data_IF_626802695128
#
_entry.id   IF_626802695128
#
_cell.length_a   1.000
_cell.length_b   1.000
_cell.length_c   1.000
_cell.angle_alpha   90.00
_cell.angle_beta   90.00
_cell.angle_gamma   90.00
#
_symmetry.space_group_name_H-M   'P 1'
#
loop_
_entity.id
_entity.type
_entity.pdbx_description
1 polymer ?
#
# COMPACT_ATOMS: atom_id res chain seq x y z
N UNK A 1 -22.63 -2.69 -32.10
CA UNK A 1 -23.74 -2.05 -31.13
C UNK A 1 -23.59 -3.11 -29.64
N UNK A 2 -23.69 -4.62 -29.78
CA UNK A 2 -23.74 -5.51 -28.31
C UNK A 2 -22.90 -5.36 -27.41
N UNK A 3 -20.87 -4.98 -27.51
CA UNK A 3 -20.10 -4.63 -27.02
C UNK A 3 -20.45 -3.92 -25.54
N UNK A 4 -21.39 -2.44 -25.88
CA UNK A 4 -22.08 -1.17 -24.87
C UNK A 4 -22.53 -2.27 -23.73
N UNK A 5 -23.04 -3.15 -23.50
CA UNK A 5 -24.63 -4.21 -22.48
C UNK A 5 -23.74 -4.98 -21.87
N UNK A 6 -22.50 -4.74 -21.22
CA UNK A 6 -21.81 -5.21 -20.06
C UNK A 6 -22.43 -5.46 -18.91
N UNK A 7 -23.05 -5.84 -18.47
CA UNK A 7 -23.62 -6.50 -17.60
C UNK A 7 -22.62 -7.09 -16.38
N UNK A 8 -22.82 -7.29 -15.10
CA UNK A 8 -21.85 -7.94 -14.13
C UNK A 8 -22.77 -9.65 -13.86
N UNK A 9 -21.75 -10.31 -13.90
CA UNK A 9 -22.23 -11.73 -13.86
C UNK A 9 -23.50 -12.27 -12.46
N UNK A 10 -23.60 -11.40 -11.44
CA UNK A 10 -24.25 -11.25 -10.13
C UNK A 10 -24.81 -10.09 -10.01
N UNK A 11 -26.43 -10.05 -9.87
CA UNK A 11 -26.88 -9.21 -9.31
C UNK A 11 -27.75 -9.72 -7.70
N UNK A 12 -28.19 -8.85 -7.23
CA UNK A 12 -28.75 -9.22 -5.94
C UNK A 12 -30.01 -10.10 -6.24
N UNK A 13 -30.27 -10.31 -5.11
CA UNK A 13 -31.72 -11.20 -5.53
C UNK A 13 -32.80 -10.59 -4.83
N UNK A 14 -32.41 -10.09 -3.95
CA UNK A 14 -34.30 -9.02 -3.49
C UNK A 14 -34.41 -7.80 -4.66
N UNK A 15 -33.04 -7.29 -5.00
CA UNK A 15 -33.44 -6.81 -6.58
C UNK A 15 -33.63 -7.27 -8.13
N UNK A 16 -34.88 -8.11 -8.31
CA UNK A 16 -35.66 -8.28 -9.18
C UNK A 16 -36.76 -7.51 -9.05
N UNK A 17 -36.38 -6.29 -9.36
CA UNK A 17 -36.87 -5.28 -9.65
C UNK A 17 -36.83 -5.03 -11.35
N UNK A 18 -37.74 -4.61 -12.60
CA UNK A 18 -37.27 -3.75 -13.19
C UNK A 18 -37.02 -2.54 -13.35
N UNK A 19 -35.84 -2.21 -12.38
CA UNK A 19 -35.25 -0.91 -12.29
C UNK A 19 -34.13 -0.14 -13.18
N UNK A 20 -34.15 0.56 -14.45
CA UNK A 20 -34.11 0.79 -15.22
C UNK A 20 -32.79 0.55 -15.74
N UNK A 21 -32.92 -0.47 -16.36
CA UNK A 21 -31.82 -0.87 -17.69
C UNK A 21 -32.24 -0.14 -18.84
N UNK A 22 -33.29 0.76 -18.48
CA UNK A 22 -34.06 2.36 -19.54
C UNK A 22 -33.02 3.15 -19.67
N UNK A 23 -32.92 3.62 -18.80
CA UNK A 23 -32.07 5.17 -18.63
C UNK A 23 -30.73 4.73 -19.26
N UNK A 24 -30.30 5.86 -20.17
CA UNK A 24 -28.95 6.22 -20.65
C UNK A 24 -27.74 5.86 -19.79
N UNK A 25 -28.03 6.31 -18.45
CA UNK A 25 -27.03 5.94 -17.22
C UNK A 25 -27.07 4.54 -16.48
N UNK A 26 -28.30 3.89 -16.50
CA UNK A 26 -28.34 2.66 -15.95
C UNK A 26 -27.04 1.63 -16.99
N UNK A 27 -27.33 1.54 -18.04
CA UNK A 27 -26.98 1.31 -19.50
C UNK A 27 -25.10 1.24 -19.50
N UNK A 28 -24.62 2.60 -19.12
CA UNK A 28 -23.35 2.98 -19.44
C UNK A 28 -22.57 3.35 -18.13
N UNK A 29 -23.23 3.01 -17.01
CA UNK A 29 -22.54 2.96 -15.71
C UNK A 29 -21.59 2.15 -15.41
N UNK A 30 -21.70 0.82 -16.04
CA UNK A 30 -20.81 -0.48 -15.53
C UNK A 30 -19.74 0.03 -16.36
N UNK A 31 -20.16 0.15 -18.18
CA UNK A 31 -19.25 0.07 -18.63
C UNK A 31 -18.07 1.65 -18.61
N UNK A 32 -18.64 2.75 -18.15
CA UNK A 32 -18.22 3.92 -18.01
C UNK A 32 -17.16 3.40 -16.41
N UNK A 33 -17.36 3.20 -15.56
CA UNK A 33 -16.64 2.42 -14.32
C UNK A 33 -15.43 1.65 -14.35
N UNK A 34 -15.75 0.43 -15.71
CA UNK A 34 -14.24 -0.06 -16.42
C UNK A 34 -13.38 1.01 -17.02
N UNK A 35 -14.08 1.66 -17.60
CA UNK A 35 -13.16 2.26 -18.73
C UNK A 35 -12.60 3.40 -17.76
N UNK A 36 -13.15 4.33 -17.02
CA UNK A 36 -12.69 4.92 -15.65
C UNK A 36 -11.50 4.60 -14.72
N UNK A 37 -11.42 2.87 -14.09
CA UNK A 37 -10.59 2.43 -13.38
C UNK A 37 -9.43 1.62 -14.48
N UNK A 38 -9.51 1.49 -15.78
CA UNK A 38 -8.69 1.19 -16.97
C UNK A 38 -7.63 2.43 -16.86
N UNK A 39 -8.32 3.71 -17.56
CA UNK A 39 -7.74 5.10 -17.47
C UNK A 39 -6.69 5.51 -16.30
N UNK A 40 -7.23 5.31 -14.88
CA UNK A 40 -6.43 5.78 -14.40
C UNK A 40 -5.54 4.68 -13.76
N UNK A 41 -5.62 3.23 -13.87
CA UNK A 41 -4.78 2.45 -14.06
C UNK A 41 -3.26 2.71 -14.63
N UNK A 42 -3.75 2.84 -15.96
CA UNK A 42 -2.74 3.14 -17.45
C UNK A 42 -1.82 4.34 -16.92
N UNK A 43 -2.46 5.37 -16.24
CA UNK A 43 -1.99 6.65 -15.80
C UNK A 43 -0.83 6.14 -14.81
N UNK A 44 -1.16 5.67 -13.46
CA UNK A 44 -0.60 5.38 -12.36
C UNK A 44 0.60 4.39 -12.48
N UNK A 45 0.71 3.23 -13.58
CA UNK A 45 0.96 2.43 -14.31
C UNK A 45 2.25 3.57 -15.11
N UNK A 46 1.79 3.87 -15.94
CA UNK A 46 2.93 5.26 -16.56
C UNK A 46 3.59 6.31 -15.66
N UNK A 47 3.38 6.32 -14.82
CA UNK A 47 4.16 7.45 -13.40
C UNK A 47 4.98 6.62 -12.97
N UNK A 48 4.53 5.43 -12.26
CA UNK A 48 5.71 4.21 -12.14
C UNK A 48 6.54 3.77 -12.82
N UNK A 49 6.28 3.78 -14.44
CA UNK A 49 7.20 3.21 -15.14
C UNK A 49 8.08 4.31 -15.45
N UNK A 50 7.78 5.52 -15.40
CA UNK A 50 8.99 6.99 -15.54
C UNK A 50 9.56 6.78 -13.83
N UNK A 51 9.24 6.43 -13.04
CA UNK A 51 10.14 6.57 -11.79
C UNK A 51 11.15 5.54 -11.47
N UNK A 52 10.72 4.21 -12.66
CA UNK A 52 11.36 3.30 -12.36
C UNK A 52 12.85 3.91 -13.43
N UNK A 53 12.77 4.66 -14.38
CA UNK A 53 13.92 4.88 -14.99
C UNK A 53 14.56 5.43 -14.64
N UNK A 54 14.18 6.56 -13.74
CA UNK A 54 14.70 7.58 -12.45
C UNK A 54 15.52 6.90 -11.69
N UNK A 55 15.00 5.88 -11.37
CA UNK A 55 15.93 4.94 -9.94
C UNK A 55 17.00 4.20 -10.57
N UNK A 56 17.20 3.83 -12.12
CA UNK A 56 18.11 3.03 -12.80
C UNK A 56 19.41 4.33 -12.97
N UNK A 57 19.24 5.44 -12.59
CA UNK A 57 20.42 6.23 -13.32
C UNK A 57 20.94 6.96 -11.94
N UNK A 58 21.80 5.98 -11.48
CA UNK A 58 22.89 6.18 -10.48
C UNK A 58 23.83 7.09 -10.03
N UNK A 59 23.71 8.27 -11.37
CA UNK A 59 24.84 9.11 -10.71
C UNK A 59 24.36 10.18 -9.82
N UNK A 60 25.35 10.84 -8.99
CA UNK A 60 25.36 11.83 -7.68
C UNK A 60 25.01 12.74 -8.21
N UNK A 61 24.19 13.59 -7.54
CA UNK A 61 24.09 15.00 -8.31
C UNK A 61 24.98 16.16 -7.96
N UNK A 62 25.38 16.56 -9.11
CA UNK A 62 26.64 17.11 -9.07
C UNK A 62 26.81 18.40 -7.99
N UNK A 63 25.22 19.16 -7.53
CA UNK A 63 25.42 20.03 -7.07
C UNK A 63 25.35 19.64 -5.44
N UNK A 64 24.81 18.20 -5.27
CA UNK A 64 25.04 18.06 -4.03
C UNK A 64 26.70 17.71 -3.78
N UNK A 65 27.59 17.06 -4.88
CA UNK A 65 28.61 16.69 -4.79
C UNK A 65 29.67 18.17 -4.23
N UNK A 66 29.46 19.13 -5.26
CA UNK A 66 30.59 20.09 -4.91
C UNK A 66 30.10 20.87 -3.28
N UNK A 67 28.52 20.75 -2.90
CA UNK A 67 28.04 21.59 -1.69
C UNK A 67 28.79 20.64 -0.73
N UNK A 68 29.15 19.25 -0.46
CA UNK A 68 29.01 18.28 0.52
C UNK A 68 30.95 18.37 0.61
N UNK A 69 31.55 18.63 -0.97
CA UNK A 69 32.93 18.91 -0.59
C UNK A 69 33.30 19.84 -0.50
N UNK A 70 33.07 20.85 -0.40
CA UNK A 70 33.56 21.80 0.30
C UNK A 70 33.12 22.01 1.92
N UNK A 71 31.97 21.36 2.31
CA UNK A 71 32.02 21.30 4.10
C UNK A 71 32.95 20.42 4.02
N UNK A 72 33.39 19.63 3.71
CA UNK A 72 34.50 18.39 3.68
C UNK A 72 36.03 19.21 3.74
N UNK A 73 35.88 20.13 2.73
CA UNK A 73 37.20 20.75 2.51
C UNK A 73 37.31 21.90 3.72
N UNK A 74 36.35 22.08 4.05
CA UNK A 74 36.49 23.37 5.30
C UNK A 74 36.75 22.43 6.69
N UNK A 75 36.20 21.56 6.72
CA UNK A 75 36.40 20.88 7.95
C UNK A 75 37.64 20.25 7.86
N UNK A 76 38.27 19.66 6.97
CA UNK A 76 39.29 19.31 7.09
C UNK A 76 40.67 20.57 7.48
N UNK A 77 40.35 21.96 6.67
CA UNK A 77 40.92 23.18 7.11
C UNK A 77 40.87 23.15 8.75
N UNK A 78 39.78 23.05 9.33
CA UNK A 78 39.85 23.70 10.69
C UNK A 78 40.66 22.32 11.44
N UNK A 79 40.55 21.13 11.09
CA UNK A 79 41.42 20.26 11.65
C UNK A 79 43.35 19.93 11.32
N UNK A 80 43.44 20.99 10.38
CA UNK A 80 45.17 21.02 10.51
C UNK A 80 45.43 22.34 11.30
N UNK A 81 44.76 23.50 12.13
CA UNK A 81 45.39 24.10 12.87
C UNK A 81 45.35 24.31 14.36
N UNK A 82 45.02 22.40 14.71
CA UNK A 82 45.11 22.17 16.15
C UNK A 82 45.77 20.36 16.39
N UNK A 83 46.71 20.17 16.60
CA UNK A 83 47.03 19.16 17.07
C UNK A 83 48.64 19.24 18.17
N UNK A 84 49.23 18.56 18.94
CA UNK A 84 48.27 17.32 19.20
C UNK A 84 47.97 17.23 21.32
N UNK A 85 47.57 16.87 21.46
CA UNK A 85 47.28 16.01 22.68
C UNK A 85 46.26 15.31 23.01
N UNK A 86 47.14 13.71 23.46
CA UNK A 86 46.44 12.61 24.35
C UNK A 86 45.19 11.41 23.78
N UNK A 87 45.85 10.46 23.95
CA UNK A 87 45.76 9.22 24.48
C UNK A 87 44.59 8.30 23.13
N UNK A 88 45.35 7.21 22.63
CA UNK A 88 44.72 6.16 22.00
C UNK A 88 44.00 5.61 23.43
N UNK A 89 42.52 4.90 23.42
CA UNK A 89 41.86 4.61 24.09
C UNK A 89 40.75 3.19 23.04
N UNK A 90 41.25 2.29 22.37
CA UNK A 90 40.70 1.74 22.00
C UNK A 90 38.97 1.26 22.32
N UNK A 91 37.96 1.57 21.65
CA UNK A 91 36.96 1.35 21.73
C UNK A 91 35.80 0.47 20.40
N UNK A 92 36.00 -0.76 20.33
CA UNK A 92 35.47 -1.79 19.70
C UNK A 92 34.18 -1.30 19.97
N UNK A 93 33.61 -0.51 18.62
CA UNK A 93 32.03 0.11 17.97
C UNK A 93 31.96 -0.98 17.71
N UNK A 94 30.69 -1.75 17.79
CA UNK A 94 29.41 -2.72 17.54
C UNK A 94 28.93 -1.99 16.12
N UNK A 95 29.15 -2.27 14.86
CA UNK A 95 28.25 -1.83 13.39
C UNK A 95 26.66 -1.78 13.71
N UNK A 96 26.14 -0.67 13.88
CA UNK A 96 25.01 -0.60 13.88
C UNK A 96 24.69 0.34 12.22
N UNK A 97 23.67 -0.12 11.72
CA UNK A 97 23.74 0.82 10.48
C UNK A 97 23.07 2.03 10.87
N UNK A 98 23.86 3.01 10.63
CA UNK A 98 23.46 4.38 10.48
C UNK A 98 23.90 5.35 11.15
N UNK A 99 25.24 5.63 12.17
CA UNK A 99 25.94 6.42 12.60
C UNK A 99 26.73 6.97 11.34
N UNK A 100 26.64 8.74 11.26
CA UNK A 100 27.36 9.29 10.14
C UNK A 100 28.85 9.35 10.98
N UNK A 101 29.77 8.42 10.37
CA UNK A 101 31.31 8.67 11.32
C UNK A 101 31.75 10.11 11.11
N UNK A 102 31.84 10.97 12.02
CA UNK A 102 32.06 12.25 12.31
C UNK A 102 33.23 12.46 12.35
N UNK A 103 34.30 11.28 11.86
CA UNK A 103 35.68 11.78 11.57
C UNK A 103 35.97 11.50 10.73
N UNK A 104 35.37 10.83 9.76
CA UNK A 104 35.60 10.58 8.11
C UNK A 104 34.86 11.77 7.70
N UNK A 105 35.26 11.39 6.10
CA UNK A 105 34.85 12.55 4.76
C UNK A 105 33.41 12.39 4.77
N UNK A 106 32.09 13.12 4.69
CA UNK A 106 31.00 13.25 4.25
C UNK A 106 30.68 12.66 2.92
N UNK A 107 31.14 13.08 1.98
CA UNK A 107 30.53 12.73 0.80
C UNK A 107 30.80 11.28 0.24
N UNK A 108 31.81 10.53 0.65
CA UNK A 108 31.57 8.68 0.24
C UNK A 108 30.64 8.24 1.06
N UNK A 109 30.04 8.98 2.77
CA UNK A 109 29.23 8.85 3.65
C UNK A 109 27.66 8.60 2.56
N UNK A 110 27.32 9.91 1.64
CA UNK A 110 26.38 10.52 1.34
C UNK A 110 26.39 9.63 0.03
N UNK A 111 27.25 9.39 -0.73
CA UNK A 111 27.15 8.83 -2.33
C UNK A 111 26.69 7.51 -2.05
N UNK A 112 27.10 6.26 -0.74
CA UNK A 112 27.03 5.20 -0.55
C UNK A 112 25.32 4.77 0.11
N UNK A 113 24.43 6.54 1.00
CA UNK A 113 23.55 6.10 1.38
C UNK A 113 22.64 6.64 0.17
N UNK A 114 22.82 7.49 -1.00
CA UNK A 114 22.54 7.67 -1.78
C UNK A 114 22.28 6.45 -2.90
N UNK A 115 23.22 5.13 -3.15
CA UNK A 115 23.08 3.86 -3.83
C UNK A 115 21.83 3.43 -3.13
N UNK A 116 22.21 3.29 -1.03
CA UNK A 116 21.52 2.44 -1.03
C UNK A 116 19.89 2.71 -1.19
N UNK A 117 19.73 3.94 -1.19
CA UNK A 117 18.43 4.79 -1.30
C UNK A 117 17.49 4.46 -2.89
N UNK A 118 18.67 4.39 -3.80
CA UNK A 118 17.98 4.01 -5.05
C UNK A 118 17.47 2.84 -5.33
N UNK A 119 18.70 1.85 -4.54
CA UNK A 119 18.27 0.30 -4.90
C UNK A 119 16.93 0.26 -3.89
N UNK A 120 16.92 1.19 -2.61
CA UNK A 120 15.64 0.96 -2.26
C UNK A 120 14.42 1.04 -3.15
N UNK A 121 14.30 2.34 -3.38
CA UNK A 121 13.36 2.98 -4.33
C UNK A 121 12.84 1.75 -5.58
N UNK A 122 14.22 1.79 -6.04
CA UNK A 122 14.04 0.65 -7.65
C UNK A 122 12.89 -0.60 -7.02
N UNK A 123 13.79 -1.59 -5.86
CA UNK A 123 12.83 -2.35 -5.42
C UNK A 123 11.23 -2.30 -5.32
N UNK A 124 11.18 -0.95 -4.40
CA UNK A 124 9.42 -0.47 -3.96
C UNK A 124 8.99 -0.16 -5.06
N UNK A 125 8.99 0.72 -6.11
CA UNK A 125 8.70 0.55 -7.28
C UNK A 125 8.36 -0.89 -8.19
N UNK A 126 9.52 -1.84 -8.17
CA UNK A 126 8.89 -3.24 -8.80
C UNK A 126 8.13 -3.92 -8.68
N UNK A 127 7.77 -3.76 -6.61
CA UNK A 127 6.88 -4.37 -6.00
C UNK A 127 5.02 -3.63 -6.74
N UNK A 128 5.68 -2.09 -6.80
CA UNK A 128 4.54 -1.08 -6.49
C UNK A 128 3.31 -1.72 -8.18
N UNK A 129 4.38 -1.97 -8.98
CA UNK A 129 3.81 -2.18 -10.20
C UNK A 129 3.29 -3.63 -10.18
N UNK A 130 3.96 -4.54 -9.64
CA UNK A 130 3.08 -5.72 -9.75
C UNK A 130 1.70 -5.56 -8.72
N UNK A 131 1.82 -5.45 -7.50
CA UNK A 131 0.56 -5.09 -6.84
C UNK A 131 -0.32 -4.61 -7.41
N UNK A 132 -0.06 -3.07 -8.56
CA UNK A 132 -1.30 -2.55 -8.79
C UNK A 132 -1.70 -3.29 -10.22
N UNK A 133 -1.24 -4.83 -10.42
CA UNK A 133 -1.65 -4.81 -11.77
C UNK A 133 -2.59 -6.18 -10.84
N UNK A 134 -1.97 -6.41 -9.64
CA UNK A 134 -2.91 -7.52 -9.12
C UNK A 134 -4.47 -6.86 -8.60
N UNK A 135 -4.48 -5.64 -7.94
CA UNK A 135 -5.30 -5.05 -7.48
C UNK A 135 -6.75 -4.66 -8.48
N UNK A 136 -5.79 -4.61 -9.83
CA UNK A 136 -6.82 -3.85 -10.53
C UNK A 136 -7.37 -4.77 -11.53
N UNK A 137 -7.01 -5.55 -11.55
CA UNK A 137 -7.19 -7.44 -11.81
C UNK A 137 -8.41 -7.76 -11.42
N UNK A 138 -7.89 -7.34 -9.95
CA UNK A 138 -8.86 -8.25 -8.61
C UNK A 138 -10.18 -7.09 -8.48
N UNK A 139 -10.26 -5.79 -8.78
CA UNK A 139 -11.19 -4.99 -8.55
C UNK A 139 -12.34 -4.62 -10.05
N UNK A 140 -11.57 -5.11 -10.75
CA UNK A 140 -12.23 -5.34 -12.37
C UNK A 140 -12.83 -6.66 -12.15
N UNK A 141 -12.39 -7.74 -11.97
CA UNK A 141 -13.19 -9.06 -11.65
C UNK A 141 -14.57 -8.63 -10.01
N UNK A 142 -13.60 -8.67 -9.39
CA UNK A 142 -15.20 -8.23 -8.60
C UNK A 142 -16.44 -7.25 -8.70
N UNK A 143 -16.05 -6.21 -10.24
CA UNK A 143 -17.06 -5.75 -10.61
C UNK A 143 -17.93 -6.44 -11.95
N UNK A 144 -17.10 -7.58 -12.57
CA UNK A 144 -17.93 -8.18 -13.77
C UNK A 144 -18.34 -9.12 -12.71
N UNK A 145 -18.08 -9.82 -11.80
CA UNK A 145 -18.30 -10.89 -11.26
C UNK A 145 -19.68 -10.96 -10.27
N UNK A 146 -19.78 -9.23 -9.87
CA UNK A 146 -21.18 -8.72 -9.07
C UNK A 146 -20.63 -8.97 -7.67
N UNK A 147 -19.30 -9.29 -7.01
CA UNK A 147 -18.77 -9.08 -5.91
C UNK A 147 -19.81 -8.70 -4.59
N UNK A 148 -19.76 -7.59 -5.06
CA UNK A 148 -20.00 -6.56 -3.68
C UNK A 148 -22.00 -7.24 -3.30
N UNK A 149 -22.92 -7.21 -4.28
CA UNK A 149 -23.72 -7.78 -4.46
C UNK A 149 -24.15 -9.23 -4.11
N UNK A 150 -22.91 -10.11 -4.53
CA UNK A 150 -22.94 -11.55 -3.37
C UNK A 150 -22.49 -11.40 -2.57
N UNK A 151 -21.74 -10.65 -1.91
CA UNK A 151 -21.40 -10.34 -0.26
C UNK A 151 -22.52 -9.93 0.27
N UNK A 152 -23.43 -9.05 -0.44
CA UNK A 152 -24.72 -8.88 0.41
C UNK A 152 -25.24 -9.61 0.97
N UNK A 153 -26.25 -10.22 -0.44
CA UNK A 153 -26.51 -11.17 -0.42
C UNK A 153 -26.46 -12.73 0.66
N UNK A 154 -24.89 -12.88 0.54
CA UNK A 154 -24.72 -13.69 1.68
C UNK A 154 -24.48 -13.40 3.40
N UNK A 155 -24.44 -11.75 3.04
CA UNK A 155 -24.63 -10.99 4.34
C UNK A 155 -25.96 -11.25 5.10
N UNK A 156 -27.11 -10.87 4.12
CA UNK A 156 -28.27 -10.78 4.67
C UNK A 156 -28.46 -12.39 4.71
N UNK A 157 -28.55 -13.47 4.45
CA UNK A 157 -28.70 -14.89 4.28
C UNK A 157 -28.42 -15.14 5.60
N UNK A 158 -27.39 -15.11 6.20
CA UNK A 158 -26.63 -15.60 7.60
C UNK A 158 -26.86 -15.05 8.40
N UNK A 159 -26.90 -13.10 8.18
CA UNK A 159 -27.45 -12.92 9.59
C UNK A 159 -29.07 -13.07 9.86
N UNK A 160 -29.77 -13.71 8.93
CA UNK A 160 -31.30 -14.46 9.00
C UNK A 160 -31.39 -15.80 9.96
N UNK A 161 -30.50 -16.33 9.55
CA UNK A 161 -29.87 -17.78 9.48
C UNK A 161 -29.55 -17.79 11.31
N UNK A 162 -28.83 -17.09 11.57
CA UNK A 162 -28.16 -17.10 12.87
C UNK A 162 -29.04 -16.06 13.63
N UNK A 163 -29.30 -15.25 13.49
CA UNK A 163 -29.75 -13.93 14.80
C UNK A 163 -31.45 -13.59 13.95
N UNK A 164 -31.74 -13.88 13.21
CA UNK A 164 -33.39 -13.82 12.27
C UNK A 164 -33.20 -12.41 11.99
N UNK A 165 -32.57 -11.88 11.99
CA UNK A 165 -32.53 -10.24 11.20
C UNK A 165 -32.76 -9.99 9.82
N UNK A 166 -33.70 -9.93 9.52
CA UNK A 166 -34.18 -8.93 8.15
C UNK A 166 -33.78 -8.55 7.39
N UNK A 167 -33.73 -8.29 6.12
CA UNK A 167 -33.03 -7.25 5.15
C UNK A 167 -33.85 -5.88 5.25
N UNK A 168 -35.28 -5.80 5.87
CA UNK A 168 -36.08 -5.03 5.70
C UNK A 168 -36.37 -4.31 7.15
N UNK A 169 -36.14 -5.15 8.19
CA UNK A 169 -36.16 -4.72 9.27
C UNK A 169 -35.14 -4.05 10.30
N UNK A 170 -33.95 -5.14 10.08
CA UNK A 170 -32.51 -4.84 10.35
C UNK A 170 -31.38 -4.67 9.47
N UNK A 171 -31.87 -3.44 8.77
CA UNK A 171 -30.51 -2.87 7.20
C UNK A 171 -29.40 -3.01 7.91
N UNK A 172 -29.63 -1.76 8.98
CA UNK A 172 -28.09 -1.14 9.63
C UNK A 172 -27.36 -2.65 10.43
N UNK A 173 -27.59 -3.57 10.91
CA UNK A 173 -27.08 -4.97 11.43
C UNK A 173 -26.90 -5.71 10.57
N UNK A 174 -27.12 -5.96 8.85
CA UNK A 174 -26.94 -6.38 8.14
C UNK A 174 -25.99 -5.80 7.76
N UNK A 175 -26.00 -4.30 7.23
CA UNK A 175 -24.50 -3.46 6.64
C UNK A 175 -23.70 -3.65 7.59
N UNK A 176 -23.65 -3.90 8.90
CA UNK A 176 -22.30 -4.17 9.27
C UNK A 176 -21.63 -5.58 9.05
N UNK A 177 -22.83 -6.45 9.26
CA UNK A 177 -22.03 -7.76 8.92
C UNK A 177 -21.37 -7.99 7.54
N UNK A 178 -22.48 -7.44 6.35
CA UNK A 178 -21.53 -7.44 5.13
C UNK A 178 -20.29 -6.54 5.03
N UNK A 179 -20.11 -5.58 5.80
CA UNK A 179 -18.91 -4.58 6.20
C UNK A 179 -17.87 -5.96 6.93
N UNK A 180 -18.24 -6.06 7.83
CA UNK A 180 -17.51 -6.99 8.64
C UNK A 180 -16.64 -8.14 7.16
N UNK A 181 -17.49 -8.75 6.82
CA UNK A 181 -17.63 -9.56 5.92
C UNK A 181 -16.33 -9.25 4.55
N UNK A 182 -16.79 -8.41 4.01
CA UNK A 182 -15.91 -7.56 3.08
C UNK A 182 -14.32 -7.29 3.68
N UNK A 183 -14.40 -6.66 4.92
CA UNK A 183 -13.43 -6.17 5.62
C UNK A 183 -12.10 -7.38 5.39
N UNK A 184 -12.54 -8.99 6.13
CA UNK A 184 -11.68 -9.61 5.98
C UNK A 184 -11.48 -10.29 5.04
N UNK A 185 -12.01 -10.14 3.86
CA UNK A 185 -11.88 -10.93 2.18
C UNK A 185 -10.77 -9.84 1.88
N UNK A 186 -11.15 -8.31 1.91
CA UNK A 186 -9.98 -8.05 1.50
C UNK A 186 -8.51 -7.67 2.66
N UNK A 187 -9.04 -7.59 3.69
CA UNK A 187 -7.79 -8.28 4.60
C UNK A 187 -6.81 -9.61 3.90
N UNK A 188 -7.60 -10.86 3.90
CA UNK A 188 -6.95 -11.93 3.27
C UNK A 188 -6.28 -11.49 1.64
N UNK A 189 -7.10 -10.99 0.80
CA UNK A 189 -6.76 -10.98 -0.70
C UNK A 189 -5.30 -9.98 -0.80
N UNK A 190 -5.22 -9.15 0.84
CA UNK A 190 -4.06 -8.09 0.61
C UNK A 190 -3.01 -8.51 1.54
N UNK A 191 -3.02 -9.24 2.45
CA UNK A 191 -2.24 -10.17 3.38
C UNK A 191 -0.95 -10.37 2.43
N UNK A 192 -0.68 -10.86 1.66
CA UNK A 192 0.65 -11.63 0.70
C UNK A 192 1.31 -10.35 0.10
N UNK A 193 0.78 -9.76 0.34
CA UNK A 193 1.45 -8.32 -0.67
C UNK A 193 1.76 -7.53 0.71
N UNK A 194 0.95 -7.23 1.97
CA UNK A 194 1.36 -6.89 2.90
C UNK A 194 2.54 -7.69 3.77
N UNK A 195 2.77 -8.73 3.37
CA UNK A 195 4.03 -10.03 3.69
C UNK A 195 5.37 -9.42 3.08
N UNK A 196 4.96 -10.04 1.60
CA UNK A 196 6.19 -9.39 0.83
C UNK A 196 7.10 -8.22 0.84
N UNK A 197 6.05 -6.73 1.30
CA UNK A 197 6.46 -5.89 1.29
C UNK A 197 7.66 -5.65 2.52
N UNK A 198 6.99 -6.24 3.88
CA UNK A 198 7.38 -5.83 5.37
C UNK A 198 8.39 -6.73 5.12
N UNK A 199 8.57 -8.24 4.98
CA UNK A 199 9.54 -9.40 5.24
C UNK A 199 10.44 -9.35 4.60
N UNK A 200 9.94 -9.07 3.13
CA UNK A 200 11.39 -9.39 2.39
C UNK A 200 11.69 -7.88 1.86
N UNK A 201 10.79 -6.70 1.19
CA UNK A 201 11.25 -5.77 0.68
C UNK A 201 12.19 -4.54 1.61
N UNK A 202 11.00 -4.59 2.77
CA UNK A 202 11.87 -3.81 4.29
C UNK A 202 12.74 -4.39 4.75
N UNK A 203 12.64 -5.62 5.37
CA UNK A 203 13.75 -6.32 5.88
C UNK A 203 15.18 -6.21 5.08
N UNK A 204 14.96 -6.54 3.30
CA UNK A 204 16.46 -6.87 2.84
C UNK A 204 17.35 -4.96 2.85
N UNK A 205 16.07 -4.26 2.98
CA UNK A 205 16.89 -2.83 3.30
C UNK A 205 17.21 -2.12 4.76
N UNK A 206 17.10 -3.11 5.78
CA UNK A 206 16.85 -3.18 7.42
C UNK A 206 15.94 -2.17 8.24
N UNK A 207 15.16 -2.14 7.18
CA UNK A 207 14.15 -1.31 8.00
C UNK A 207 13.38 -1.70 8.82
N UNK A 208 13.31 -2.74 8.28
CA UNK A 208 11.41 -3.72 9.49
C UNK A 208 12.11 -4.60 10.54
N UNK A 209 12.12 -3.97 11.79
CA UNK A 209 12.01 -4.61 12.96
C UNK A 209 10.82 -5.32 13.71
N UNK A 210 10.30 -5.32 12.67
CA UNK A 210 8.75 -6.32 13.71
C UNK A 210 8.93 -7.70 13.31
N UNK A 211 8.61 -8.46 14.46
CA UNK A 211 8.58 -9.98 14.41
C UNK A 211 7.10 -10.41 13.52
N UNK A 212 7.30 -11.88 12.97
CA UNK A 212 6.04 -12.52 12.50
C UNK A 212 4.86 -12.37 13.74
N UNK A 213 5.13 -12.59 14.95
CA UNK A 213 3.99 -12.91 15.83
C UNK A 213 3.75 -10.90 16.36
N UNK A 214 4.53 -10.07 16.18
CA UNK A 214 4.06 -9.04 16.40
C UNK A 214 3.23 -8.48 15.28
N UNK A 215 3.58 -8.57 14.34
CA UNK A 215 2.57 -8.38 12.85
C UNK A 215 0.96 -8.57 12.68
N UNK A 216 0.87 -10.24 13.03
CA UNK A 216 -0.46 -10.96 13.42
C UNK A 216 -1.22 -9.85 14.46
N UNK A 217 -0.27 -10.20 15.57
CA UNK A 217 -0.87 -9.68 17.08
C UNK A 217 -1.54 -8.11 16.58
N UNK A 218 -0.79 -7.27 15.71
CA UNK A 218 -0.88 -5.89 15.28
C UNK A 218 -1.99 -5.59 14.39
N UNK A 219 -2.10 -6.53 13.22
CA UNK A 219 -3.17 -6.27 12.61
C UNK A 219 -4.64 -7.44 13.30
N UNK A 220 -4.61 -8.18 13.82
CA UNK A 220 -5.58 -8.37 14.88
C UNK A 220 -6.22 -7.56 15.79
N UNK A 221 -5.31 -6.72 16.15
CA UNK A 221 -6.55 -5.62 16.73
C UNK A 221 -6.24 -4.64 16.31
N UNK A 222 -5.59 -4.03 14.96
CA UNK A 222 -6.34 -3.05 14.12
C UNK A 222 -7.03 -3.22 13.42
N UNK A 223 -7.87 -4.83 13.43
CA UNK A 223 -9.40 -5.14 12.65
C UNK A 223 -10.13 -5.00 13.94
N UNK A 224 -9.91 -5.62 15.21
CA UNK A 224 -10.49 -5.45 16.43
C UNK A 224 -10.86 -3.85 16.60
N UNK A 225 -10.14 -3.27 16.42
CA UNK A 225 -10.21 -1.87 16.87
C UNK A 225 -10.96 -0.95 16.10
N UNK A 226 -10.88 -1.24 14.74
CA UNK A 226 -11.57 -1.13 13.48
C UNK A 226 -13.47 -1.59 13.60
N UNK A 227 -13.75 -2.91 14.11
CA UNK A 227 -15.17 -3.29 14.43
C UNK A 227 -15.60 -2.69 15.61
N UNK A 228 -14.95 -2.15 17.17
CA UNK A 228 -14.92 -1.52 17.85
C UNK A 228 -15.40 -0.08 17.80
N UNK A 229 -14.80 0.28 16.87
CA UNK A 229 -14.85 2.21 16.77
C UNK A 229 -15.92 2.33 15.37
N UNK A 230 -15.01 2.04 14.15
CA UNK A 230 -16.10 1.99 13.05
C UNK A 230 -17.81 1.54 13.26
N UNK A 231 -17.98 0.28 13.69
CA UNK A 231 -18.84 -0.37 13.73
C UNK A 231 -20.00 0.67 14.25
N UNK A 232 -19.64 1.42 15.57
CA UNK A 232 -21.03 2.24 16.14
C UNK A 232 -21.07 3.46 15.33
N UNK A 233 -19.66 3.79 14.78
CA UNK A 233 -19.83 5.31 13.77
C UNK A 233 -20.61 5.15 12.21
N UNK A 234 -20.66 3.54 11.74
CA UNK A 234 -21.28 3.94 10.63
C UNK A 234 -22.79 3.19 10.97
N UNK A 235 -22.97 2.64 12.22
CA UNK A 235 -24.71 2.36 12.59
C UNK A 235 -25.08 3.53 12.75
N UNK A 236 -24.41 4.66 13.90
CA UNK A 236 -24.57 6.32 13.79
C UNK A 236 -25.15 6.94 12.27
N UNK A 237 -24.54 7.09 11.37
CA UNK A 237 -24.42 7.51 10.06
C UNK A 237 -26.09 7.00 9.06
#
# INVERSE_FOLDING_TARGET
DELLKLKPLYTQVSGQGEGDNTSLLGQYVFPATIIFTMVVFLFEFYLDLRQRRSYKVTKFPSELAKTVGSIDADTGKAGSSAAPSGDESKSKSKKKGGEIDTHKPLLPQLETKFTKAQGYGLDKVNFSLVSQIYGTFEAVAFLLLGFFPYCWDKSASWAESTFGWTETGDEIKVALVFLGLTTIIGTITGLPFEIYSTFQIERKHGFNKQTAGLFITDKVKSLVLTAVIGGPFIALL
#
